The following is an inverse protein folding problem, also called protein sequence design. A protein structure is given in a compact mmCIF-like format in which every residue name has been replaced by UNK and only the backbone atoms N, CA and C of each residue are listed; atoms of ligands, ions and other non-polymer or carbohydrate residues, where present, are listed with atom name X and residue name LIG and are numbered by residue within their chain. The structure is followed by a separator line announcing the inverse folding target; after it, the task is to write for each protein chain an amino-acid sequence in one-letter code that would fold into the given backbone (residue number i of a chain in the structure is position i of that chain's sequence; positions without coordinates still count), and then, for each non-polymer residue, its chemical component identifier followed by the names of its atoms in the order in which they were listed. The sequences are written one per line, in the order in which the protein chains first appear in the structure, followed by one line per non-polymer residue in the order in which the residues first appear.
data_IF_348613823071
#
_entry.id   IF_348613823071
#
_cell.length_a   1.000
_cell.length_b   1.000
_cell.length_c   1.000
_cell.angle_alpha   90.00
_cell.angle_beta   90.00
_cell.angle_gamma   90.00
#
_symmetry.space_group_name_H-M   'P 1'
#
loop_
_entity.id
_entity.type
_entity.pdbx_description
1 polymer ?
#
# COMPACT_ATOMS: atom_id res chain seq x y z
N UNK A 1 -13.32 40.84 11.12
CA UNK A 1 -12.21 40.28 10.22
C UNK A 1 -11.30 38.99 10.78
N UNK A 2 -11.49 38.51 12.48
CA UNK A 2 -11.27 37.51 12.88
C UNK A 2 -11.63 36.13 12.40
N UNK A 3 -13.17 36.27 12.50
CA UNK A 3 -13.29 35.22 11.78
C UNK A 3 -13.67 34.30 10.36
N UNK A 4 -13.46 35.81 9.55
CA UNK A 4 -12.29 35.33 8.08
C UNK A 4 -11.39 34.65 7.98
N UNK A 5 -10.23 35.08 8.56
CA UNK A 5 -9.11 34.52 8.80
C UNK A 5 -9.31 32.78 9.09
N UNK A 6 -10.14 32.78 9.84
CA UNK A 6 -10.45 30.97 10.46
C UNK A 6 -10.85 30.09 10.06
N UNK A 7 -11.85 30.79 9.03
CA UNK A 7 -12.62 30.29 7.86
C UNK A 7 -11.19 29.91 6.72
N UNK A 8 -10.19 31.25 5.99
CA UNK A 8 -9.54 30.90 5.76
C UNK A 8 -8.29 29.68 5.56
N UNK A 9 -8.30 29.40 6.99
CA UNK A 9 -7.24 28.51 7.55
C UNK A 9 -7.92 27.31 7.59
N UNK A 10 -8.80 27.11 7.87
CA UNK A 10 -9.91 25.67 8.46
C UNK A 10 -10.04 25.15 6.48
N UNK A 11 -10.06 26.04 5.10
CA UNK A 11 -10.60 25.49 3.78
C UNK A 11 -8.90 24.83 3.60
N UNK A 12 -8.23 25.26 4.19
CA UNK A 12 -6.13 24.59 3.54
C UNK A 12 -6.17 23.46 3.81
N UNK A 13 -7.21 22.99 4.94
CA UNK A 13 -7.35 21.57 5.24
C UNK A 13 -7.54 20.53 4.72
N UNK A 14 -8.56 20.73 3.86
CA UNK A 14 -9.18 19.53 2.95
C UNK A 14 -8.69 19.08 1.76
N UNK A 15 -7.32 18.96 2.01
CA UNK A 15 -6.62 18.40 1.40
C UNK A 15 -6.96 17.72 -0.11
N UNK A 16 -6.36 16.88 -0.62
CA UNK A 16 -6.67 16.05 -1.83
C UNK A 16 -8.19 14.77 -1.62
N UNK A 17 -8.77 15.38 -1.01
CA UNK A 17 -9.66 14.43 -0.19
C UNK A 17 -10.56 13.89 -1.73
N UNK A 18 -11.31 14.81 -2.41
CA UNK A 18 -11.64 14.69 -3.90
C UNK A 18 -10.76 14.63 -5.24
N UNK A 19 -9.67 13.54 -5.04
CA UNK A 19 -8.78 13.36 -6.03
C UNK A 19 -8.59 11.41 -5.69
N UNK A 20 -9.52 11.43 -6.99
CA UNK A 20 -9.60 9.54 -7.15
C UNK A 20 -10.63 9.51 -6.83
N UNK A 21 -11.46 8.24 -6.77
CA UNK A 21 -12.57 7.50 -7.05
C UNK A 21 -12.80 7.70 -5.75
N UNK A 22 -14.20 7.45 -5.12
CA UNK A 22 -15.02 7.14 -4.23
C UNK A 22 -14.58 6.12 -3.39
N UNK A 23 -14.51 5.67 -2.09
CA UNK A 23 -14.42 4.78 -1.31
C UNK A 23 -15.25 3.55 -1.94
N UNK A 24 -16.84 3.48 -1.74
CA UNK A 24 -17.59 2.54 -2.41
C UNK A 24 -16.98 2.32 -4.17
N UNK A 25 -16.74 2.98 -4.70
CA UNK A 25 -16.57 2.96 -6.45
C UNK A 25 -15.23 2.04 -6.51
N UNK A 26 -14.42 1.69 -5.28
CA UNK A 26 -13.31 0.77 -5.32
C UNK A 26 -13.78 -0.96 -5.59
N UNK A 27 -15.10 -1.25 -5.21
CA UNK A 27 -15.26 -2.25 -5.48
C UNK A 27 -15.57 -3.08 -6.91
N UNK A 28 -15.95 -1.85 -7.63
CA UNK A 28 -16.98 -1.60 -9.11
C UNK A 28 -15.74 -1.89 -10.22
N UNK A 29 -14.59 -1.03 -9.15
CA UNK A 29 -13.65 -0.85 -10.31
C UNK A 29 -12.04 -1.94 -9.99
N UNK A 30 -12.35 -2.57 -9.31
CA UNK A 30 -11.01 -3.83 -8.79
C UNK A 30 -10.88 -4.38 -9.67
N UNK A 31 -10.09 -4.51 -10.23
CA UNK A 31 -10.12 -5.41 -11.51
C UNK A 31 -9.22 -7.07 -11.13
N UNK A 32 -8.89 -8.33 -11.58
CA UNK A 32 -8.81 -9.17 -11.46
C UNK A 32 -7.06 -9.27 -11.16
N UNK A 33 -6.87 -8.30 -12.15
CA UNK A 33 -5.18 -8.49 -11.45
C UNK A 33 -4.93 -7.83 -10.19
N UNK A 34 -5.95 -6.94 -9.87
CA UNK A 34 -5.41 -6.39 -8.03
C UNK A 34 -5.71 -6.95 -7.03
N UNK A 35 -6.25 -8.20 -7.24
CA UNK A 35 -6.37 -9.96 -6.17
C UNK A 35 -4.87 -10.04 -6.00
N UNK A 36 -4.39 -10.15 -4.75
CA UNK A 36 -2.99 -10.66 -4.27
C UNK A 36 -2.96 -12.04 -4.92
N UNK A 37 -2.05 -12.19 -5.81
CA UNK A 37 -1.41 -13.98 -6.24
C UNK A 37 -1.97 -13.48 -7.88
N UNK A 38 -3.15 -12.79 -8.17
CA UNK A 38 -3.45 -13.15 -9.79
C UNK A 38 -2.89 -12.28 -10.57
N UNK A 39 -2.30 -11.34 -10.28
CA UNK A 39 -1.57 -10.12 -11.30
C UNK A 39 -0.06 -10.83 -12.58
N UNK A 40 0.97 -11.48 -11.65
CA UNK A 40 1.53 -12.49 -12.02
C UNK A 40 2.85 -12.84 -11.18
N UNK A 41 3.33 -13.66 -11.51
CA UNK A 41 4.22 -14.42 -10.29
C UNK A 41 5.45 -13.40 -10.32
N UNK A 42 5.58 -12.88 -11.54
CA UNK A 42 7.00 -11.18 -10.71
C UNK A 42 6.74 -10.86 -9.44
N UNK A 43 5.04 -10.20 -9.39
CA UNK A 43 4.78 -8.99 -8.72
C UNK A 43 4.50 -9.55 -7.38
N UNK A 44 4.45 -11.26 -6.76
CA UNK A 44 4.67 -11.94 -5.96
C UNK A 44 6.14 -12.12 -5.74
N UNK A 45 6.94 -12.32 -6.80
CA UNK A 45 8.25 -12.64 -6.06
C UNK A 45 9.42 -11.45 -5.82
N UNK A 46 8.75 -9.94 -6.39
CA UNK A 46 8.97 -9.18 -6.02
C UNK A 46 8.58 -8.63 -4.47
N UNK A 47 7.50 -9.22 -3.78
CA UNK A 47 6.74 -8.80 -2.67
C UNK A 47 7.54 -9.69 -1.76
N UNK A 48 7.88 -11.05 -1.93
CA UNK A 48 8.71 -12.30 -0.99
C UNK A 48 10.36 -11.63 -1.37
N UNK A 49 10.70 -10.57 -2.03
CA UNK A 49 12.25 -10.16 -1.68
C UNK A 49 12.12 -8.88 -0.96
N UNK A 50 11.35 -8.17 -0.78
CA UNK A 50 11.22 -6.78 -0.27
C UNK A 50 11.06 -7.28 1.26
N UNK A 51 10.06 -8.20 1.40
CA UNK A 51 9.66 -8.71 2.70
C UNK A 51 10.98 -9.63 3.38
N UNK A 52 11.53 -10.48 2.64
CA UNK A 52 12.64 -11.23 2.80
C UNK A 52 13.97 -9.99 3.42
N UNK A 53 14.09 -9.32 2.63
CA UNK A 53 15.16 -7.98 2.91
C UNK A 53 14.60 -7.20 4.22
N UNK A 54 13.13 -7.22 4.33
CA UNK A 54 13.04 -6.68 5.83
C UNK A 54 12.96 -7.35 6.97
N UNK A 55 12.70 -8.51 6.62
CA UNK A 55 12.60 -9.24 7.54
C UNK A 55 13.66 -11.30 7.91
N UNK A 56 14.83 -10.25 7.68
CA UNK A 56 15.68 -11.56 7.15
C UNK A 56 15.43 -12.76 8.42
N UNK A 57 15.26 -12.45 8.98
CA UNK A 57 15.60 -13.10 10.67
C UNK A 57 14.21 -14.50 10.44
N UNK A 58 13.04 -14.41 9.79
CA UNK A 58 12.37 -15.39 9.65
C UNK A 58 12.02 -15.77 9.28
N UNK A 59 13.02 -16.11 7.64
CA UNK A 59 13.40 -17.31 7.05
C UNK A 59 12.41 -17.59 5.53
N UNK A 60 12.85 -17.28 4.99
CA UNK A 60 12.18 -17.48 3.46
C UNK A 60 11.00 -18.58 2.81
N UNK A 61 10.07 -17.94 1.74
CA UNK A 61 9.13 -19.01 1.45
C UNK A 61 9.82 -19.96 0.59
N UNK A 62 11.18 -20.21 0.46
CA UNK A 62 12.10 -20.88 -0.79
C UNK A 62 13.19 -20.78 -0.12
N UNK A 63 14.41 -21.53 -1.17
CA UNK A 63 15.39 -21.94 -0.63
C UNK A 63 16.73 -21.28 -0.57
N UNK A 64 16.35 -19.94 -1.13
CA UNK A 64 17.03 -18.70 -1.90
C UNK A 64 17.26 -17.32 -1.61
N UNK A 65 16.82 -17.24 0.08
CA UNK A 65 16.60 -16.03 0.20
C UNK A 65 17.46 -15.88 1.50
N UNK A 66 18.48 -15.28 2.04
CA UNK A 66 18.96 -15.60 2.92
C UNK A 66 18.39 -14.77 4.37
N UNK A 67 18.18 -15.55 5.00
CA UNK A 67 18.07 -15.39 7.07
C UNK A 67 18.73 -16.21 7.77
N UNK A 68 19.25 -15.93 8.71
CA UNK A 68 19.75 -16.59 9.83
C UNK A 68 18.78 -17.46 10.06
N UNK A 69 17.85 -17.77 9.71
CA UNK A 69 16.81 -18.50 10.26
C UNK A 69 16.84 -18.98 11.90
N UNK A 70 16.98 -17.92 12.38
CA UNK A 70 16.56 -17.97 14.26
C UNK A 70 14.74 -17.70 14.44
N UNK A 71 14.12 -18.90 14.33
CA UNK A 71 12.83 -19.02 15.23
C UNK A 71 13.38 -20.13 16.34
#
# INVERSE_FOLDING_TARGET
MRIFMVMILMAGLAGCQSLGVKPWERDLLAKDTMVPGKANGLDDAFDDHIYFSKEGSSGGRGFGGGGCGCN
#
